data_IF_156299790890
#
_entry.id   IF_156299790890
#
_cell.length_a   1.000
_cell.length_b   1.000
_cell.length_c   1.000
_cell.angle_alpha   90.00
_cell.angle_beta   90.00
_cell.angle_gamma   90.00
#
_symmetry.space_group_name_H-M   'P 1'
#
loop_
_entity.id
_entity.type
_entity.pdbx_description
1 polymer ?
#
# COMPACT_ATOMS: atom_id res chain seq x y z
N UNK A 1 -16.86 -1.20 -13.99
CA UNK A 1 -16.32 -1.72 -12.85
C UNK A 1 -15.20 -2.75 -12.64
N UNK A 2 -15.90 -3.78 -13.12
CA UNK A 2 -15.28 -5.57 -13.52
C UNK A 2 -13.72 -5.14 -14.47
N UNK A 3 -14.55 -4.56 -15.47
CA UNK A 3 -12.91 -4.45 -16.19
C UNK A 3 -11.94 -3.27 -15.89
N UNK A 4 -12.53 -2.21 -15.22
CA UNK A 4 -11.39 -1.55 -14.84
C UNK A 4 -10.72 -2.02 -13.13
N UNK A 5 -11.14 -2.77 -12.61
CA UNK A 5 -10.69 -3.71 -11.94
C UNK A 5 -10.02 -5.51 -12.02
N UNK A 6 -9.97 -5.78 -13.50
CA UNK A 6 -9.08 -6.81 -13.94
C UNK A 6 -7.92 -5.74 -14.50
N UNK A 7 -8.06 -4.62 -15.01
CA UNK A 7 -7.33 -3.62 -15.49
C UNK A 7 -6.05 -3.70 -14.68
N UNK A 8 -6.89 -3.13 -13.69
CA UNK A 8 -5.96 -2.67 -12.62
C UNK A 8 -4.98 -3.72 -12.02
N UNK A 9 -5.42 -5.13 -11.77
CA UNK A 9 -4.68 -6.54 -11.37
C UNK A 9 -3.50 -6.78 -12.84
N UNK A 10 -4.13 -6.43 -13.94
CA UNK A 10 -2.77 -6.85 -14.56
C UNK A 10 -1.77 -5.29 -14.38
N UNK A 11 -2.08 -4.45 -14.27
CA UNK A 11 -1.10 -3.23 -14.31
C UNK A 11 -0.21 -3.72 -13.24
N UNK A 12 -0.55 -4.25 -12.00
CA UNK A 12 0.38 -4.65 -10.87
C UNK A 12 1.49 -5.45 -11.56
N UNK A 13 1.08 -6.40 -12.02
CA UNK A 13 1.79 -7.52 -12.77
C UNK A 13 2.70 -7.07 -13.90
N UNK A 14 2.51 -6.37 -14.42
CA UNK A 14 3.17 -5.53 -15.20
C UNK A 14 3.68 -4.46 -15.58
N UNK A 15 3.33 -3.56 -14.98
CA UNK A 15 3.40 -1.83 -14.47
C UNK A 15 3.75 -1.55 -13.36
N UNK A 16 4.37 -2.55 -12.53
CA UNK A 16 3.66 -1.81 -10.83
C UNK A 16 5.00 -0.37 -10.65
N UNK A 17 5.65 -0.04 -11.60
CA UNK A 17 6.70 1.65 -11.83
C UNK A 17 5.50 2.60 -12.09
N UNK A 18 4.96 2.48 -12.98
CA UNK A 18 3.82 3.45 -13.57
C UNK A 18 2.14 3.59 -12.33
N UNK A 19 2.29 2.59 -11.72
CA UNK A 19 1.47 2.65 -10.94
C UNK A 19 1.54 2.93 -9.37
N UNK A 20 2.62 2.93 -9.03
CA UNK A 20 3.81 3.64 -7.69
C UNK A 20 3.91 5.00 -8.06
N UNK A 21 3.90 5.52 -9.17
CA UNK A 21 4.23 6.89 -9.42
C UNK A 21 2.82 7.93 -10.09
N UNK A 22 1.60 6.56 -9.64
CA UNK A 22 -0.07 7.74 -9.42
C UNK A 22 -0.55 7.45 -8.15
N UNK A 23 0.28 7.51 -7.01
CA UNK A 23 -0.40 7.40 -5.88
C UNK A 23 -0.13 8.67 -5.33
N UNK A 24 -1.00 9.39 -5.06
CA UNK A 24 -1.36 10.37 -4.57
C UNK A 24 -1.21 10.88 -3.14
N UNK A 25 -0.79 11.56 -2.68
CA UNK A 25 -0.16 12.16 -1.23
C UNK A 25 -1.51 11.80 -0.33
N UNK A 26 -1.55 11.66 0.79
CA UNK A 26 -2.62 11.44 1.55
C UNK A 26 -3.35 12.20 1.81
N UNK A 27 -2.90 13.37 1.65
CA UNK A 27 -4.01 14.90 1.85
C UNK A 27 -4.73 14.97 0.50
N UNK A 28 -4.16 14.30 -0.50
CA UNK A 28 -4.94 14.71 -1.39
C UNK A 28 -5.72 13.62 -1.42
N UNK A 29 -5.48 12.11 -1.19
CA UNK A 29 -6.46 10.88 -0.74
C UNK A 29 -7.71 11.60 -0.43
N UNK A 30 -7.62 12.25 0.78
CA UNK A 30 -8.68 12.65 1.97
C UNK A 30 -9.52 13.78 0.96
N UNK A 31 -8.72 14.91 0.80
CA UNK A 31 -9.34 15.79 -0.41
C UNK A 31 -10.73 15.63 -1.71
N UNK A 32 -9.84 14.29 -2.17
CA UNK A 32 -10.70 13.90 -2.93
C UNK A 32 -11.38 13.44 -3.15
N UNK A 33 -11.60 12.63 -2.03
CA UNK A 33 -12.64 11.47 -1.32
C UNK A 33 -13.81 12.43 -0.52
N UNK A 34 -13.41 13.52 0.10
CA UNK A 34 -14.42 14.49 0.82
C UNK A 34 -15.19 15.71 -0.29
N UNK A 35 -14.73 15.90 -1.11
CA UNK A 35 -15.49 16.10 -2.71
C UNK A 35 -16.51 15.44 -3.22
N UNK A 36 -15.89 14.28 -3.76
CA UNK A 36 -16.56 13.20 -4.21
C UNK A 36 -18.26 12.33 -2.79
N UNK A 37 -17.62 12.29 -1.54
CA UNK A 37 -18.81 12.12 -0.71
C UNK A 37 -19.86 13.38 -0.40
N UNK A 38 -19.51 14.37 -1.02
CA UNK A 38 -20.59 15.76 -0.68
C UNK A 38 -21.48 15.22 -1.91
N UNK A 39 -20.88 14.65 -2.87
CA UNK A 39 -22.21 14.55 -4.10
C UNK A 39 -22.78 13.60 -4.61
N UNK A 40 -22.00 12.44 -4.08
CA UNK A 40 -22.19 11.22 -4.66
C UNK A 40 -21.87 9.78 -3.77
N UNK A 41 -22.85 9.46 -3.64
CA UNK A 41 -22.45 8.16 -2.33
C UNK A 41 -21.92 7.11 -3.20
N UNK A 42 -22.47 6.79 -4.22
CA UNK A 42 -22.03 5.73 -5.17
C UNK A 42 -20.41 5.90 -5.71
N UNK A 43 -20.36 7.28 -6.43
CA UNK A 43 -19.16 7.61 -6.68
C UNK A 43 -18.05 7.39 -5.72
N UNK A 44 -18.48 7.68 -4.12
CA UNK A 44 -17.75 7.26 -3.26
C UNK A 44 -17.25 5.88 -2.69
N UNK A 45 -18.05 5.33 -3.28
CA UNK A 45 -17.90 3.23 -3.28
C UNK A 45 -16.76 3.12 -4.35
N UNK A 46 -17.27 3.41 -5.53
CA UNK A 46 -16.45 3.36 -6.56
C UNK A 46 -14.83 4.51 -6.09
N UNK A 47 -14.94 5.21 -5.66
CA UNK A 47 -13.33 5.76 -5.26
C UNK A 47 -12.69 4.90 -3.99
N UNK A 48 -13.40 4.59 -3.17
CA UNK A 48 -12.97 3.83 -1.93
C UNK A 48 -12.79 2.14 -2.59
N UNK A 49 -12.90 1.82 -3.82
CA UNK A 49 -12.88 0.28 -4.64
C UNK A 49 -10.94 0.86 -5.17
N UNK A 50 -10.92 2.00 -5.71
CA UNK A 50 -9.87 2.11 -6.30
C UNK A 50 -9.20 2.18 -5.41
N UNK A 51 -9.09 3.28 -4.22
CA UNK A 51 -7.57 3.18 -3.33
C UNK A 51 -7.70 2.14 -3.07
N UNK A 52 -8.84 1.10 -2.47
CA UNK A 52 -8.68 -0.07 -1.76
C UNK A 52 -7.46 -1.13 -2.87
N UNK A 53 -8.40 -0.95 -4.31
CA UNK A 53 -7.43 -1.52 -4.87
C UNK A 53 -5.99 -1.68 -5.22
N UNK A 54 -5.35 0.02 -4.84
CA UNK A 54 -4.05 0.01 -5.25
C UNK A 54 -3.23 -0.10 -4.20
N UNK A 55 -3.90 -0.38 -2.87
CA UNK A 55 -3.61 -0.44 -1.57
C UNK A 55 -2.99 -1.61 -1.26
N UNK A 56 -4.22 -2.72 -1.82
CA UNK A 56 -3.83 -4.16 -2.11
C UNK A 56 -2.53 -4.42 -2.78
N UNK A 57 -2.88 -3.57 -3.79
CA UNK A 57 -1.21 -4.04 -4.45
C UNK A 57 -0.30 -3.69 -3.80
N UNK A 58 -0.48 -2.24 -2.93
CA UNK A 58 1.24 -2.25 -2.15
C UNK A 58 1.28 -3.37 -1.11
N UNK A 59 0.27 -4.19 -1.02
CA UNK A 59 0.13 -4.33 0.43
C UNK A 59 0.61 -6.19 0.17
N UNK A 60 0.76 -6.34 -1.30
CA UNK A 60 1.29 -7.74 -2.17
C UNK A 60 2.85 -7.86 -2.38
N UNK A 61 3.05 -6.77 -2.21
CA UNK A 61 4.88 -6.60 -2.76
C UNK A 61 5.61 -7.20 -1.28
N UNK A 62 6.61 -8.15 -1.66
CA UNK A 62 7.28 -8.88 -0.77
C UNK A 62 8.37 -7.95 -0.25
N UNK A 63 7.36 -7.13 1.29
CA UNK A 63 8.40 -6.00 1.83
C UNK A 63 8.33 -6.72 3.20
N UNK A 64 9.45 -7.02 3.96
CA UNK A 64 9.27 -7.68 5.45
C UNK A 64 8.04 -6.61 6.11
N UNK A 65 7.38 -5.11 5.91
CA UNK A 65 6.98 -4.36 6.36
C UNK A 65 5.29 -4.38 6.36
N UNK A 66 5.17 -4.97 5.14
CA UNK A 66 3.89 -5.34 4.23
C UNK A 66 3.17 -6.78 4.60
N UNK A 67 1.91 -7.34 4.31
CA UNK A 67 1.47 -8.09 4.32
C UNK A 67 2.13 -9.46 3.17
N UNK A 68 2.37 -8.97 2.33
CA UNK A 68 3.16 -9.58 1.08
C UNK A 68 4.38 -10.16 1.47
N UNK A 69 5.41 -9.66 2.74
CA UNK A 69 6.41 -10.27 2.85
C UNK A 69 6.18 -11.24 3.73
N UNK A 70 4.81 -11.44 4.74
CA UNK A 70 5.17 -12.67 5.24
C UNK A 70 4.12 -13.65 4.44
N UNK A 71 3.28 -13.03 3.40
CA UNK A 71 2.77 -14.11 2.24
C UNK A 71 3.79 -14.88 1.77
N UNK A 72 5.02 -13.88 1.37
CA UNK A 72 6.30 -14.56 0.63
C UNK A 72 7.22 -15.84 1.67
N UNK A 73 7.33 -15.58 2.92
CA UNK A 73 7.63 -16.59 3.56
C UNK A 73 6.81 -17.93 4.06
N UNK A 74 5.31 -17.54 4.40
CA UNK A 74 4.68 -18.59 4.03
C UNK A 74 4.76 -19.25 3.01
N UNK A 75 5.00 -18.77 1.65
CA UNK A 75 4.93 -19.63 0.84
C UNK A 75 6.32 -20.14 0.51
N UNK A 76 7.18 -19.77 1.30
CA UNK A 76 8.43 -20.60 1.19
C UNK A 76 8.19 -21.52 2.11
N UNK A 77 7.62 -21.46 3.12
CA UNK A 77 7.42 -22.44 4.15
C UNK A 77 6.70 -23.75 3.17
N UNK A 78 5.48 -23.43 2.91
CA UNK A 78 4.67 -24.49 1.92
C UNK A 78 5.69 -24.75 0.86
N UNK A 79 6.59 -24.22 0.26
CA UNK A 79 7.65 -25.20 -0.72
C UNK A 79 8.32 -25.48 -0.31
N UNK A 80 9.22 -25.66 1.24
CA UNK A 80 10.24 -26.34 2.12
C UNK A 80 8.90 -27.30 2.83
N UNK A 81 7.99 -27.76 1.73
CA UNK A 81 7.24 -28.85 2.67
C UNK A 81 6.26 -28.28 4.15
N UNK A 82 5.80 -27.41 4.37
CA UNK A 82 5.37 -27.37 5.54
C UNK A 82 6.30 -27.18 6.66
N UNK A 83 6.95 -27.17 6.61
CA UNK A 83 8.47 -27.19 7.81
C UNK A 83 8.55 -25.48 8.31
N UNK A 84 8.31 -24.98 9.68
CA UNK A 84 8.17 -23.81 10.01
C UNK A 84 9.92 -23.54 9.92
N UNK A 85 10.19 -22.33 9.35
CA UNK A 85 11.33 -21.67 9.21
C UNK A 85 12.18 -21.78 10.18
N UNK A 86 13.53 -21.80 10.13
CA UNK A 86 14.59 -21.58 11.39
C UNK A 86 14.29 -20.35 11.95
N UNK A 87 14.32 -20.66 13.63
CA UNK A 87 13.93 -19.17 14.55
C UNK A 87 14.91 -18.45 14.13
N UNK A 88 16.00 -17.86 13.71
CA UNK A 88 17.24 -17.76 13.58
C UNK A 88 16.43 -16.38 12.32
N UNK A 89 15.53 -16.90 11.24
CA UNK A 89 15.25 -16.76 9.98
C UNK A 89 14.24 -15.83 10.10
N UNK A 90 13.15 -16.20 10.90
CA UNK A 90 11.87 -15.56 12.06
C UNK A 90 11.83 -14.38 12.73
N UNK A 91 13.50 -14.36 13.11
CA UNK A 91 13.59 -13.50 13.85
C UNK A 91 14.26 -12.64 13.11
N UNK A 92 15.16 -12.75 12.33
CA UNK A 92 15.65 -11.47 11.80
C UNK A 92 14.49 -11.19 10.55
N UNK A 93 13.43 -11.97 9.97
CA UNK A 93 12.76 -11.50 9.22
C UNK A 93 11.79 -10.37 10.26
N UNK A 94 11.10 -10.37 11.66
CA UNK A 94 10.81 -9.73 12.63
C UNK A 94 11.22 -8.61 12.79
N UNK A 95 12.57 -8.85 13.11
CA UNK A 95 13.19 -7.01 12.78
C UNK A 95 13.45 -6.37 12.03
N UNK A 96 13.56 -6.82 10.61
CA UNK A 96 13.42 -6.33 9.49
C UNK A 96 12.49 -5.41 9.37
N UNK A 97 11.09 -6.49 9.75
CA UNK A 97 9.48 -5.63 9.16
C UNK A 97 9.37 -4.91 10.18
N UNK A 98 9.98 -4.62 11.97
CA UNK A 98 9.42 -4.19 12.29
C UNK A 98 10.35 -2.23 12.14
N UNK A 99 11.50 -2.63 11.28
CA UNK A 99 12.16 -1.61 10.92
C UNK A 99 11.58 -0.83 9.83
N UNK A 100 11.58 -2.16 8.59
CA UNK A 100 10.77 -1.17 7.46
C UNK A 100 9.31 -0.78 7.95
N UNK A 101 8.90 -1.27 8.82
CA UNK A 101 7.22 -0.39 9.50
C UNK A 101 7.62 0.96 9.90
N UNK A 102 8.61 0.69 10.79
CA UNK A 102 9.36 2.17 11.40
C UNK A 102 9.80 3.22 10.34
N UNK A 103 10.57 2.91 9.48
CA UNK A 103 10.61 3.56 8.17
C UNK A 103 9.18 4.13 7.41
N UNK A 104 8.61 3.38 7.03
CA UNK A 104 6.87 3.68 6.71
C UNK A 104 6.01 4.37 7.21
N UNK A 105 6.47 4.31 8.60
CA UNK A 105 5.63 5.82 9.68
C UNK A 105 6.54 6.75 9.39
N UNK A 106 7.97 6.66 9.61
CA UNK A 106 8.08 7.79 9.06
C UNK A 106 8.27 8.66 7.93
N UNK A 107 8.16 8.01 6.73
CA UNK A 107 7.86 8.05 5.51
C UNK A 107 6.55 8.56 5.36
N UNK A 108 5.44 8.21 5.78
CA UNK A 108 4.14 8.58 5.91
C UNK A 108 3.99 9.96 6.59
N UNK A 109 4.41 9.98 7.98
CA UNK A 109 4.47 11.39 8.64
C UNK A 109 4.96 12.50 8.06
N UNK A 110 6.26 12.26 7.01
CA UNK A 110 7.44 13.18 6.63
C UNK A 110 6.09 13.72 5.35
N UNK A 111 5.53 12.73 4.56
CA UNK A 111 4.52 13.02 3.49
C UNK A 111 3.58 14.02 3.95
N UNK A 112 2.76 13.58 4.84
CA UNK A 112 1.92 14.78 5.44
C UNK A 112 2.42 15.59 5.73
N UNK A 113 3.44 15.99 6.85
CA UNK A 113 4.18 17.05 6.95
C UNK A 113 4.10 18.26 5.41
N UNK A 114 4.72 17.20 4.50
CA UNK A 114 5.18 17.90 3.37
C UNK A 114 4.13 18.30 2.39
N UNK A 115 3.34 17.72 2.78
CA UNK A 115 1.96 17.91 2.10
C UNK A 115 1.10 19.22 2.59
N UNK A 116 1.32 19.29 3.82
CA UNK A 116 0.65 20.08 4.80
C UNK A 116 1.33 21.49 4.70
N UNK A 117 2.35 21.72 4.84
CA UNK A 117 3.74 22.66 4.81
C UNK A 117 3.52 23.29 2.84
N UNK A 118 3.04 22.40 2.22
CA UNK A 118 3.19 22.54 0.59
C UNK A 118 1.74 23.49 0.40
N UNK A 119 0.50 23.48 1.36
CA UNK A 119 -0.75 24.35 1.49
C UNK A 119 -0.33 25.08 2.12
N UNK A 120 -0.15 25.39 2.80
CA UNK A 120 0.55 26.96 3.64
C UNK A 120 1.21 27.79 3.22
N UNK A 121 1.72 28.06 1.87
CA UNK A 121 2.62 29.04 1.10
C UNK A 121 2.20 30.55 1.30
N UNK A 122 1.44 30.90 2.07
CA UNK A 122 0.90 32.30 1.98
C UNK A 122 0.21 32.95 3.34
N UNK A 123 1.35 32.33 4.00
CA UNK A 123 1.18 33.48 5.70
C UNK A 123 2.86 33.51 5.75
#
# INVERSE_FOLDING_TARGET
>A
LTSTVVGGLTALFTNFGKVAGQLSGPVAIVAAGSQIAKTDAAGLFQYCAIVNINLAVVNLLPLPALDGGYLVLLLLEAAWGGRKLPQSVEQGFAVLSAAGFLLLMVAGVSLVVKDTMGLLPGL
#
